data_IF_944865677563
#
_entry.id   IF_944865677563
#
_cell.length_a   1.000
_cell.length_b   1.000
_cell.length_c   1.000
_cell.angle_alpha   90.00
_cell.angle_beta   90.00
_cell.angle_gamma   90.00
#
_symmetry.space_group_name_H-M   'P 1'
#
loop_
_entity.id
_entity.type
_entity.pdbx_description
1 polymer ?
#
# COMPACT_ATOMS: atom_id res chain seq x y z
N UNK A 1 -12.32 -22.55 -15.98
CA UNK A 1 -13.03 -22.13 -14.74
C UNK A 1 -13.11 -22.96 -13.30
N UNK A 2 -11.84 -22.93 -12.40
CA UNK A 2 -11.65 -23.47 -11.77
C UNK A 2 -13.09 -23.19 -10.67
N UNK A 3 -14.08 -23.57 -10.31
CA UNK A 3 -14.99 -23.20 -9.38
C UNK A 3 -14.46 -22.63 -7.96
N UNK A 4 -14.87 -21.44 -7.26
CA UNK A 4 -14.66 -21.09 -6.06
C UNK A 4 -14.74 -22.39 -4.68
N UNK A 5 -13.81 -22.34 -4.07
CA UNK A 5 -13.90 -23.40 -2.86
C UNK A 5 -15.20 -23.14 -2.26
N UNK A 6 -16.12 -24.19 -1.55
CA UNK A 6 -17.18 -24.13 -0.49
C UNK A 6 -17.05 -23.77 0.54
N UNK A 7 -17.59 -22.92 1.23
CA UNK A 7 -17.30 -22.37 2.56
C UNK A 7 -17.09 -23.33 2.96
N UNK A 8 -16.05 -23.18 4.24
CA UNK A 8 -15.51 -24.17 5.40
C UNK A 8 -16.00 -23.65 6.68
N UNK A 9 -15.90 -22.76 6.80
CA UNK A 9 -16.38 -22.48 8.43
C UNK A 9 -17.68 -21.06 8.45
N UNK A 10 -18.19 -21.49 9.45
CA UNK A 10 -19.33 -20.39 9.50
C UNK A 10 -18.87 -19.51 10.87
N UNK A 11 -19.35 -18.21 10.64
CA UNK A 11 -18.80 -16.79 11.72
C UNK A 11 -20.13 -16.34 12.03
N UNK A 12 -20.67 -16.08 13.05
CA UNK A 12 -21.18 -15.13 13.70
C UNK A 12 -20.71 -13.10 12.87
N UNK A 13 -21.36 -12.57 13.32
CA UNK A 13 -21.00 -10.91 13.04
C UNK A 13 -20.32 -10.69 14.05
N UNK A 14 -20.56 -11.16 15.20
CA UNK A 14 -19.46 -10.53 16.07
C UNK A 14 -17.95 -11.09 16.18
N UNK A 15 -17.55 -13.03 15.85
CA UNK A 15 -17.04 -13.35 15.94
C UNK A 15 -16.07 -12.93 14.44
N UNK A 16 -16.84 -12.44 13.19
CA UNK A 16 -15.89 -11.85 12.15
C UNK A 16 -15.64 -10.25 12.19
N UNK A 17 -16.18 -9.25 13.44
CA UNK A 17 -15.78 -8.15 14.20
C UNK A 17 -14.53 -8.29 14.50
N UNK A 18 -14.79 -9.12 15.97
CA UNK A 18 -13.42 -9.34 16.72
C UNK A 18 -12.27 -9.72 16.23
N UNK A 19 -12.58 -10.82 14.91
CA UNK A 19 -11.26 -11.18 14.16
C UNK A 19 -10.84 -9.97 13.34
N UNK A 20 -11.63 -9.14 13.06
CA UNK A 20 -10.92 -8.08 12.07
C UNK A 20 -10.29 -7.05 13.32
N UNK A 21 -10.93 -6.94 14.38
CA UNK A 21 -10.14 -5.79 15.68
C UNK A 21 -8.40 -6.80 15.77
N UNK A 22 -8.96 -7.74 16.18
CA UNK A 22 -7.79 -8.43 16.08
C UNK A 22 -6.73 -8.65 15.12
N UNK A 23 -6.94 -8.95 14.11
CA UNK A 23 -5.69 -8.29 12.69
C UNK A 23 -5.44 -6.96 12.93
N UNK A 24 -6.28 -6.35 12.95
CA UNK A 24 -6.03 -4.82 12.90
C UNK A 24 -4.90 -4.27 14.13
N UNK A 25 -4.71 -5.44 14.98
CA UNK A 25 -4.16 -4.55 16.36
C UNK A 25 -4.93 -3.61 17.23
N UNK A 26 -6.15 -3.69 16.82
CA UNK A 26 -7.02 -2.99 17.83
C UNK A 26 -7.82 -3.48 19.14
N UNK A 27 -7.75 -5.00 19.21
CA UNK A 27 -8.07 -5.37 20.34
C UNK A 27 -7.12 -6.41 20.91
N UNK A 28 -7.05 -6.52 21.69
CA UNK A 28 -5.93 -7.39 22.28
C UNK A 28 -4.48 -6.47 23.60
N UNK A 29 -3.43 -6.92 23.66
CA UNK A 29 -2.59 -6.71 24.19
C UNK A 29 -1.59 -6.06 23.20
N UNK A 30 -1.24 -4.94 23.02
CA UNK A 30 -0.55 -4.12 21.88
C UNK A 30 1.03 -5.08 21.80
N UNK A 31 1.46 -5.40 20.58
CA UNK A 31 2.80 -5.72 20.80
C UNK A 31 3.83 -4.98 20.53
N UNK A 32 4.30 -4.23 21.84
CA UNK A 32 5.42 -3.64 22.23
C UNK A 32 6.68 -3.41 21.75
N UNK A 33 6.79 -5.33 21.48
CA UNK A 33 8.05 -5.98 21.21
C UNK A 33 8.54 -5.96 19.72
N UNK A 34 7.35 -5.94 18.55
CA UNK A 34 7.19 -5.55 17.42
C UNK A 34 7.43 -3.86 17.40
N UNK A 35 6.85 -3.46 17.86
CA UNK A 35 6.71 -1.67 18.07
C UNK A 35 6.38 -1.26 16.66
N UNK A 36 6.62 0.11 16.30
CA UNK A 36 6.23 0.76 14.82
C UNK A 36 6.05 -0.18 13.63
N UNK A 37 7.56 -1.12 13.53
CA UNK A 37 7.94 -1.88 12.51
C UNK A 37 7.06 -3.37 12.55
N UNK A 38 6.91 -3.18 13.57
CA UNK A 38 5.49 -4.71 13.86
C UNK A 38 4.55 -4.60 13.76
N UNK A 39 3.78 -3.54 13.53
CA UNK A 39 2.56 -2.68 13.62
C UNK A 39 2.26 -2.40 11.82
N UNK A 40 3.13 -2.22 10.90
CA UNK A 40 3.51 -1.61 9.49
C UNK A 40 3.86 -2.84 9.10
N UNK A 41 4.41 -4.53 9.44
CA UNK A 41 4.06 -5.71 9.23
C UNK A 41 3.25 -6.19 9.04
N UNK A 42 2.30 -6.27 10.45
CA UNK A 42 1.33 -6.58 10.48
C UNK A 42 -0.13 -5.93 9.48
N UNK A 43 0.17 -4.50 9.46
CA UNK A 43 -0.68 -4.35 8.52
C UNK A 43 -0.29 -4.31 6.81
N UNK A 44 1.18 -4.42 6.62
CA UNK A 44 1.36 -4.41 5.25
C UNK A 44 1.03 -3.10 4.61
N UNK A 45 0.63 -2.37 4.92
CA UNK A 45 0.41 -0.81 4.42
C UNK A 45 -0.05 0.41 5.43
N UNK A 46 1.09 1.22 5.47
CA UNK A 46 0.30 2.37 5.91
C UNK A 46 0.07 3.67 4.79
N UNK A 47 -1.04 4.25 5.21
CA UNK A 47 -1.03 5.67 3.92
C UNK A 47 0.14 6.79 4.83
N UNK A 48 0.33 7.26 3.74
CA UNK A 48 0.75 8.57 4.26
C UNK A 48 -0.10 9.65 3.53
N UNK A 49 -0.29 10.34 4.64
CA UNK A 49 -1.27 11.29 4.18
C UNK A 49 -0.95 12.61 4.53
N UNK A 50 -0.88 13.97 3.74
CA UNK A 50 -0.48 15.21 3.83
C UNK A 50 -1.18 16.23 4.69
N UNK A 51 -2.66 15.66 5.21
CA UNK A 51 -2.97 16.70 6.18
C UNK A 51 -2.56 16.24 7.36
N UNK A 52 -2.66 17.12 8.26
CA UNK A 52 -2.10 17.53 9.84
C UNK A 52 -2.16 18.48 10.63
N UNK A 53 -3.40 18.65 10.93
CA UNK A 53 -4.63 19.53 11.60
C UNK A 53 -4.19 19.23 12.91
N UNK A 54 -4.45 17.63 13.72
CA UNK A 54 -3.60 17.08 14.47
C UNK A 54 -2.54 16.68 14.72
N UNK A 55 -2.41 15.32 13.58
CA UNK A 55 -1.30 14.50 12.94
C UNK A 55 -1.54 13.96 12.11
N UNK A 56 -0.96 13.52 11.36
CA UNK A 56 -0.43 12.86 10.13
C UNK A 56 -1.34 11.50 10.05
N UNK A 57 -2.35 10.70 9.18
CA UNK A 57 -2.10 9.23 9.26
C UNK A 57 -1.32 8.51 10.05
N UNK A 58 -0.15 8.65 9.09
CA UNK A 58 0.53 7.44 9.32
C UNK A 58 1.40 7.70 10.59
N UNK A 59 1.41 9.14 11.41
CA UNK A 59 1.11 9.08 13.17
C UNK A 59 0.65 8.27 13.81
N UNK A 60 -0.91 8.60 13.43
CA UNK A 60 -1.86 8.29 14.68
C UNK A 60 -2.07 6.07 13.93
N UNK A 61 -1.89 5.85 13.25
CA UNK A 61 -1.80 4.67 12.87
C UNK A 61 -1.01 3.48 13.89
N UNK A 62 0.10 3.40 14.28
CA UNK A 62 1.47 3.14 15.36
C UNK A 62 0.70 3.45 16.78
N UNK A 63 0.10 4.72 16.92
CA UNK A 63 -0.26 5.28 17.77
C UNK A 63 -1.35 4.80 18.63
N UNK A 64 -2.96 4.68 17.84
CA UNK A 64 -3.49 3.65 18.23
C UNK A 64 -3.24 2.28 18.44
N UNK A 65 -2.44 1.58 18.21
CA UNK A 65 -2.16 0.64 18.29
C UNK A 65 -1.59 -0.12 19.60
N UNK A 66 -0.13 1.07 19.52
CA UNK A 66 0.74 0.80 21.00
C UNK A 66 0.82 1.73 21.95
N UNK A 67 -0.23 2.79 21.65
CA UNK A 67 -0.03 3.93 22.89
C UNK A 67 0.49 5.05 22.82
N UNK A 68 1.21 5.74 23.40
CA UNK A 68 2.31 6.97 23.38
C UNK A 68 3.33 6.81 23.06
N UNK A 69 3.67 6.16 21.17
CA UNK A 69 4.57 6.29 20.59
C UNK A 69 4.67 7.82 20.22
N UNK A 70 6.33 7.65 20.40
CA UNK A 70 6.65 9.49 19.73
C UNK A 70 6.54 9.59 18.56
N UNK A 71 6.43 10.94 17.65
CA UNK A 71 6.60 11.12 16.63
C UNK A 71 7.81 10.51 16.02
N UNK A 72 9.12 10.77 16.86
CA UNK A 72 10.69 10.74 16.14
C UNK A 72 10.69 8.97 16.23
N UNK A 73 10.12 8.29 17.02
CA UNK A 73 9.71 6.68 17.21
C UNK A 73 9.39 6.09 15.49
N UNK A 74 8.67 6.45 15.52
CA UNK A 74 7.74 6.54 14.14
C UNK A 74 8.56 6.68 12.70
N UNK A 75 8.78 8.33 13.34
CA UNK A 75 9.70 8.33 11.50
C UNK A 75 11.07 7.68 11.38
N UNK A 76 11.35 7.29 12.60
CA UNK A 76 12.41 5.91 12.55
C UNK A 76 12.60 5.29 12.19
N UNK A 77 10.94 4.43 12.78
CA UNK A 77 10.79 3.09 12.24
C UNK A 77 10.69 3.07 10.65
N UNK A 78 9.82 3.98 9.95
CA UNK A 78 9.70 3.91 8.20
C UNK A 78 10.69 4.35 7.78
N UNK A 79 12.06 5.30 8.15
CA UNK A 79 12.97 5.96 6.93
C UNK A 79 14.47 5.86 7.83
N UNK A 80 14.54 4.68 8.56
CA UNK A 80 15.64 4.22 8.86
C UNK A 80 16.10 2.71 8.41
N UNK A 81 17.44 2.33 8.06
CA UNK A 81 17.79 0.64 8.43
C UNK A 81 17.30 -0.10 6.99
N UNK A 82 16.52 0.73 6.17
CA UNK A 82 15.49 0.08 5.12
C UNK A 82 14.58 -0.96 5.50
N UNK A 83 13.77 -0.96 6.27
CA UNK A 83 13.06 -1.47 7.29
C UNK A 83 11.30 -1.21 6.14
N UNK A 84 11.68 -0.35 5.41
CA UNK A 84 9.95 0.25 4.76
C UNK A 84 10.40 0.63 3.86
N UNK A 85 9.43 0.75 2.35
CA UNK A 85 10.02 1.75 1.07
C UNK A 85 8.34 2.17 1.31
N UNK A 86 8.50 3.73 0.48
CA UNK A 86 7.72 3.98 -0.14
C UNK A 86 6.95 3.91 -1.29
N UNK A 87 5.75 3.38 -1.80
CA UNK A 87 5.22 3.03 -2.96
C UNK A 87 3.66 3.19 -3.29
N UNK A 88 3.10 2.81 -4.20
CA UNK A 88 1.74 3.06 -4.29
C UNK A 88 1.02 1.63 -4.07
N UNK A 89 -0.01 1.73 -2.99
CA UNK A 89 -0.84 0.39 -2.75
C UNK A 89 -1.95 1.13 -3.48
N UNK A 90 -3.01 0.55 -2.38
CA UNK A 90 -4.37 1.43 -2.51
C UNK A 90 -4.02 3.02 -2.58
N UNK A 91 -3.29 3.97 -1.87
CA UNK A 91 -2.33 5.44 -2.36
C UNK A 91 -0.87 5.16 -2.16
N UNK A 92 -0.52 6.34 -1.68
CA UNK A 92 1.18 6.26 -1.54
C UNK A 92 0.99 6.07 -0.14
N UNK A 93 1.92 4.94 -0.26
CA UNK A 93 2.14 4.05 1.59
C UNK A 93 3.35 3.23 1.81
N UNK A 94 3.55 3.54 3.22
CA UNK A 94 5.02 3.16 3.59
C UNK A 94 4.52 1.63 3.79
N UNK A 95 5.26 0.81 3.15
CA UNK A 95 5.23 -0.33 3.26
C UNK A 95 6.56 -1.04 3.31
N UNK A 96 6.23 -2.86 4.45
CA UNK A 96 7.00 -3.26 4.78
C UNK A 96 8.66 -4.09 3.74
N UNK A 97 9.62 -4.03 3.57
CA UNK A 97 10.82 -3.95 3.06
C UNK A 97 10.61 -5.18 2.13
N UNK A 98 10.24 -5.99 3.14
CA UNK A 98 10.29 -7.72 2.67
C UNK A 98 8.89 -7.84 1.18
N UNK A 99 8.08 -6.75 1.13
CA UNK A 99 7.59 -6.78 0.33
C UNK A 99 7.86 -5.82 -1.28
N UNK A 100 8.71 -5.67 -1.07
CA UNK A 100 9.74 -4.81 -2.14
C UNK A 100 9.51 -5.78 -3.70
N UNK A 101 9.65 -7.24 -3.25
CA UNK A 101 8.94 -8.23 -5.01
C UNK A 101 7.61 -8.38 -5.11
N UNK A 102 6.92 -8.07 -4.15
CA UNK A 102 5.39 -8.47 -4.26
C UNK A 102 5.10 -7.36 -5.11
N UNK A 103 5.56 -6.29 -5.42
CA UNK A 103 5.03 -4.82 -5.98
C UNK A 103 6.04 -4.89 -7.78
N UNK A 104 6.16 -6.13 -7.65
CA UNK A 104 7.36 -6.19 -9.39
C UNK A 104 6.22 -5.81 -10.69
N UNK A 105 4.61 -6.85 -10.61
CA UNK A 105 4.09 -6.49 -11.18
C UNK A 105 3.52 -5.54 -11.69
N UNK A 106 3.62 -4.33 -10.69
CA UNK A 106 3.31 -2.61 -10.59
C UNK A 106 3.93 -2.51 -11.57
N UNK A 107 5.32 -2.26 -11.00
CA UNK A 107 6.39 -1.73 -11.73
C UNK A 107 6.51 -2.13 -12.87
N UNK A 108 6.80 -3.45 -13.35
CA UNK A 108 6.47 -4.01 -14.87
C UNK A 108 4.85 -3.39 -15.35
N UNK A 109 3.85 -3.26 -15.05
CA UNK A 109 2.75 -2.79 -15.52
C UNK A 109 3.21 -1.15 -15.93
N UNK A 110 3.42 -0.36 -15.16
CA UNK A 110 4.15 1.04 -15.05
C UNK A 110 5.10 0.92 -16.35
N UNK A 111 6.13 0.34 -16.07
CA UNK A 111 7.36 0.43 -17.33
C UNK A 111 6.65 0.21 -18.95
N UNK A 112 5.31 -0.51 -18.76
CA UNK A 112 5.26 -1.59 -20.02
C UNK A 112 4.23 -0.31 -20.37
N UNK A 113 3.71 0.99 -19.80
CA UNK A 113 2.49 2.36 -20.07
C UNK A 113 3.82 3.19 -21.04
N UNK A 114 5.12 3.18 -20.46
CA UNK A 114 6.12 4.48 -20.87
C UNK A 114 5.89 5.34 -20.51
N UNK A 115 4.54 5.62 -19.60
CA UNK A 115 4.66 7.17 -18.97
C UNK A 115 3.48 7.12 -17.66
N UNK A 116 3.89 8.67 -16.94
CA UNK A 116 2.35 8.56 -15.91
C UNK A 116 1.53 9.20 -16.71
N UNK A 117 0.84 9.92 -16.20
CA UNK A 117 -0.25 11.28 -16.64
C UNK A 117 0.45 12.08 -17.05
N UNK A 118 1.68 12.52 -16.47
CA UNK A 118 2.58 13.30 -17.79
C UNK A 118 3.51 12.79 -18.71
N UNK A 119 4.00 13.59 -19.49
CA UNK A 119 4.54 12.46 -20.82
C UNK A 119 5.75 13.45 -21.09
N UNK A 120 6.76 13.15 -20.91
CA UNK A 120 8.04 13.96 -20.62
C UNK A 120 8.25 14.19 -22.78
N UNK A 121 8.55 15.14 -22.75
CA UNK A 121 9.51 15.50 -23.97
C UNK A 121 10.60 14.45 -24.78
N UNK A 122 11.47 14.01 -23.69
CA UNK A 122 12.90 13.50 -23.91
C UNK A 122 12.68 12.23 -22.87
N UNK A 123 12.18 11.43 -22.86
CA UNK A 123 12.07 10.45 -21.22
C UNK A 123 13.58 9.75 -21.31
N UNK A 124 14.32 9.07 -22.24
CA UNK A 124 15.52 8.77 -22.17
C UNK A 124 16.99 9.94 -21.44
N UNK A 125 16.54 10.74 -22.00
CA UNK A 125 17.56 12.08 -21.31
C UNK A 125 17.22 12.21 -20.41
N UNK A 126 15.99 12.84 -19.87
CA UNK A 126 15.77 13.04 -18.38
C UNK A 126 15.76 11.74 -17.32
N UNK A 127 15.70 10.73 -17.65
CA UNK A 127 15.54 9.74 -16.63
C UNK A 127 17.21 9.62 -16.93
N UNK A 128 18.10 9.38 -17.67
CA UNK A 128 19.59 9.23 -17.43
C UNK A 128 20.09 10.31 -16.99
N UNK A 129 19.60 11.57 -16.81
CA UNK A 129 20.09 12.89 -16.07
C UNK A 129 19.56 12.74 -14.77
N UNK A 130 18.49 12.38 -14.53
CA UNK A 130 18.41 11.89 -12.94
C UNK A 130 19.27 11.10 -12.37
N UNK A 131 19.33 9.55 -12.89
CA UNK A 131 19.89 8.79 -12.70
C UNK A 131 21.87 9.00 -12.32
N UNK A 132 22.49 10.16 -13.30
CA UNK A 132 23.66 10.30 -12.19
C UNK A 132 23.60 11.21 -11.98
N UNK A 133 22.90 11.79 -11.73
CA UNK A 133 22.42 12.87 -10.27
C UNK A 133 22.79 12.20 -9.40
N UNK A 134 21.82 11.18 -9.10
CA UNK A 134 21.55 10.19 -8.11
C UNK A 134 22.87 9.63 -7.74
N UNK A 135 23.57 8.91 -8.73
CA UNK A 135 24.72 7.97 -8.56
C UNK A 135 25.74 9.35 -8.20
N UNK A 136 26.11 10.04 -9.07
CA UNK A 136 27.14 11.44 -8.04
C UNK A 136 27.21 11.77 -7.59
N UNK A 137 26.08 12.56 -6.71
CA UNK A 137 25.47 13.43 -5.78
C UNK A 137 25.11 12.99 -4.35
N UNK A 138 24.81 11.62 -4.99
CA UNK A 138 23.90 10.78 -3.58
C UNK A 138 22.04 11.12 -3.37
N UNK A 139 21.84 11.22 -2.30
CA UNK A 139 20.10 11.20 -2.53
C UNK A 139 20.00 12.74 -2.23
N UNK A 140 19.32 12.74 -3.06
CA UNK A 140 18.59 14.37 -3.14
C UNK A 140 16.83 14.25 -3.14
N UNK A 141 16.07 15.51 -2.83
CA UNK A 141 14.85 15.96 -3.09
C UNK A 141 14.61 16.26 -4.86
N UNK A 142 13.75 15.95 -5.03
CA UNK A 142 13.04 16.96 -6.28
C UNK A 142 13.37 18.50 -5.80
N UNK A 143 13.68 19.22 -5.61
CA UNK A 143 14.30 20.77 -5.60
C UNK A 143 15.54 20.50 -5.77
N UNK A 144 16.74 19.84 -5.32
CA UNK A 144 18.28 19.53 -5.36
C UNK A 144 18.24 19.11 -6.42
N UNK A 145 17.42 18.37 -7.24
CA UNK A 145 17.70 18.00 -8.72
C UNK A 145 17.06 18.93 -9.65
N UNK A 146 16.89 20.17 -8.66
CA UNK A 146 16.41 21.42 -10.21
C UNK A 146 14.91 21.39 -10.32
N UNK A 147 14.44 20.46 -9.94
CA UNK A 147 12.34 19.79 -10.34
C UNK A 147 11.62 20.40 -9.85
N UNK A 148 12.03 21.65 -8.57
CA UNK A 148 10.82 22.07 -8.31
C UNK A 148 10.75 23.58 -9.17
N UNK A 149 9.92 23.74 -9.29
CA UNK A 149 9.16 25.07 -10.08
C UNK A 149 8.06 26.15 -8.72
N UNK A 150 8.97 26.94 -8.63
CA UNK A 150 8.49 28.24 -7.53
C UNK A 150 7.44 28.96 -8.16
N UNK A 151 6.12 28.78 -7.50
CA UNK A 151 4.53 29.16 -7.68
C UNK A 151 3.66 29.33 -9.02
N UNK A 152 4.12 28.00 -9.75
CA UNK A 152 3.39 27.77 -10.50
C UNK A 152 1.72 26.41 -9.75
N UNK A 153 0.65 25.82 -10.50
CA UNK A 153 0.20 24.71 -9.66
C UNK A 153 0.54 23.47 -9.63
N UNK A 154 0.15 22.82 -8.62
CA UNK A 154 0.48 22.07 -7.98
C UNK A 154 0.38 20.90 -8.70
N UNK A 155 0.25 20.60 -10.12
CA UNK A 155 0.41 20.00 -11.41
C UNK A 155 1.05 19.92 -12.50
N UNK A 156 1.65 21.51 -12.03
CA UNK A 156 2.62 21.65 -13.16
C UNK A 156 3.80 21.34 -12.69
N UNK A 157 4.22 20.05 -12.82
CA UNK A 157 5.66 19.52 -12.90
C UNK A 157 6.84 19.71 -14.07
N UNK A 158 8.32 20.47 -13.79
CA UNK A 158 8.67 20.06 -14.46
C UNK A 158 9.48 18.97 -15.04
N UNK A 159 10.23 18.55 -15.54
CA UNK A 159 10.38 17.63 -16.50
C UNK A 159 10.92 16.14 -15.92
N UNK A 160 12.24 17.18 -15.19
CA UNK A 160 13.15 16.75 -14.03
C UNK A 160 11.80 15.90 -13.07
N UNK A 161 11.39 16.55 -12.60
CA UNK A 161 10.55 16.00 -11.33
C UNK A 161 9.35 15.05 -11.92
N UNK A 162 9.21 14.89 -13.10
CA UNK A 162 8.53 13.64 -13.78
C UNK A 162 9.15 12.59 -13.75
N UNK A 163 10.34 12.81 -14.50
CA UNK A 163 11.40 11.68 -14.54
C UNK A 163 11.39 10.74 -13.30
N UNK A 164 11.64 11.74 -11.94
CA UNK A 164 12.25 11.05 -10.81
C UNK A 164 10.95 9.84 -10.12
N UNK A 165 10.02 10.95 -10.28
CA UNK A 165 8.75 10.15 -9.98
C UNK A 165 8.37 8.98 -11.02
N UNK A 166 9.01 9.18 -12.60
CA UNK A 166 8.64 7.99 -13.35
C UNK A 166 9.45 7.11 -12.60
N UNK A 167 10.58 7.38 -12.46
CA UNK A 167 11.65 6.26 -11.76
C UNK A 167 11.48 5.42 -10.53
N UNK A 168 10.71 6.44 -9.70
CA UNK A 168 9.79 5.83 -8.56
C UNK A 168 9.27 4.96 -9.34
N UNK A 169 8.30 5.05 -10.00
CA UNK A 169 6.32 4.31 -10.88
C UNK A 169 7.25 2.95 -10.85
N UNK A 170 8.47 3.38 -11.41
CA UNK A 170 9.16 2.24 -12.08
C UNK A 170 10.18 0.66 -11.27
N UNK A 171 10.39 1.52 -9.79
CA UNK A 171 11.18 0.84 -8.96
C UNK A 171 12.53 1.23 -9.27
N UNK A 172 13.06 2.15 -10.42
CA UNK A 172 14.65 2.27 -10.18
C UNK A 172 14.93 3.10 -9.36
N UNK A 173 14.29 4.19 -8.58
CA UNK A 173 14.62 4.95 -7.78
C UNK A 173 13.63 4.72 -6.23
N UNK A 174 14.11 5.12 -5.17
CA UNK A 174 12.98 4.78 -4.21
C UNK A 174 13.05 6.54 -3.23
N UNK A 175 11.69 6.50 -2.23
CA UNK A 175 12.69 7.36 -1.11
C UNK A 175 13.21 6.89 0.30
N UNK A 176 13.95 7.16 0.03
CA UNK A 176 15.44 6.62 1.33
C UNK A 176 15.13 7.28 2.41
N UNK A 177 14.72 8.28 2.42
CA UNK A 177 13.92 9.39 3.63
C UNK A 177 13.03 10.62 3.33
N UNK A 178 12.73 11.19 4.53
CA UNK A 178 11.72 12.30 4.41
C UNK A 178 12.50 13.37 4.97
N UNK A 179 12.62 14.54 4.34
CA UNK A 179 13.06 15.96 5.04
C UNK A 179 12.12 16.87 5.38
N UNK A 180 11.22 16.34 6.08
CA UNK A 180 9.44 17.18 6.58
C UNK A 180 8.65 16.87 5.36
N UNK A 181 8.17 17.14 4.51
CA UNK A 181 7.19 16.78 3.41
C UNK A 181 7.95 16.21 2.62
N UNK A 182 9.39 16.07 2.45
CA UNK A 182 9.80 16.03 0.79
C UNK A 182 10.75 15.23 0.66
N UNK A 183 10.21 14.18 -0.22
CA UNK A 183 10.85 13.04 -0.46
C UNK A 183 12.18 13.64 -0.77
N UNK A 184 13.48 12.39 -0.09
CA UNK A 184 14.52 12.41 -0.71
C UNK A 184 14.47 10.77 -1.72
N UNK A 185 15.27 11.19 -2.76
CA UNK A 185 15.52 9.86 -3.84
C UNK A 185 16.72 9.46 -3.64
N UNK A 186 17.06 8.16 -3.77
CA UNK A 186 18.05 7.37 -3.75
C UNK A 186 17.71 5.64 -5.09
N UNK A 187 18.78 6.04 -5.96
CA UNK A 187 18.82 4.69 -6.39
C UNK A 187 18.16 3.68 -5.59
N UNK A 188 17.42 2.55 -6.19
CA UNK A 188 17.28 1.68 -5.62
C UNK A 188 17.90 0.29 -4.99
N UNK A 189 18.90 -0.08 -6.00
CA UNK A 189 20.07 -0.71 -5.19
C UNK A 189 20.94 -0.27 -4.77
N UNK A 190 20.74 0.84 -4.08
CA UNK A 190 21.91 1.52 -2.52
C UNK A 190 20.87 1.15 -1.42
N UNK A 191 19.26 1.30 -1.49
CA UNK A 191 18.52 1.15 -0.06
C UNK A 191 17.42 0.00 -0.21
N UNK A 192 17.38 -1.09 -1.26
CA UNK A 192 16.57 -1.92 -0.95
C UNK A 192 17.99 -3.37 -0.73
N UNK A 193 17.65 -3.68 0.43
CA UNK A 193 19.01 -5.02 0.61
C UNK A 193 18.70 -5.60 -0.37
N UNK A 194 19.94 -6.39 -0.78
CA UNK A 194 20.37 -6.99 -2.03
C UNK A 194 19.20 -8.29 -2.12
N UNK A 195 18.92 -9.08 -1.45
CA UNK A 195 18.16 -10.36 -0.98
C UNK A 195 16.89 -10.23 -1.54
N UNK A 196 16.32 -8.57 -1.56
CA UNK A 196 15.26 -8.41 -1.93
C UNK A 196 15.00 -7.30 -3.15
N UNK A 197 16.30 -6.93 -3.68
CA UNK A 197 16.15 -6.25 -4.75
C UNK A 197 16.21 -6.95 -6.16
N UNK A 198 15.24 -7.23 -6.26
CA UNK A 198 14.42 -8.56 -7.75
C UNK A 198 13.11 -8.11 -8.18
N UNK A 199 12.75 -8.18 -8.98
CA UNK A 199 11.89 -8.92 -10.14
C UNK A 199 11.08 -9.75 -10.36
N UNK A 200 11.90 -11.03 -9.74
CA UNK A 200 11.50 -12.34 -9.78
C UNK A 200 10.55 -13.36 -9.93
N UNK A 201 9.43 -12.71 -9.08
CA UNK A 201 8.34 -12.83 -9.17
C UNK A 201 7.30 -12.82 -10.31
N UNK A 202 6.98 -13.66 -10.90
CA UNK A 202 5.77 -13.24 -11.90
C UNK A 202 4.60 -12.90 -11.28
N UNK A 203 3.67 -12.14 -12.12
CA UNK A 203 2.64 -11.25 -11.72
C UNK A 203 1.40 -12.13 -11.21
N UNK A 204 1.60 -13.36 -10.87
CA UNK A 204 0.36 -14.24 -10.11
C UNK A 204 0.93 -14.23 -9.04
N UNK A 205 2.88 -14.70 -8.72
CA UNK A 205 2.74 -14.62 -7.41
C UNK A 205 2.81 -13.56 -6.72
N UNK A 206 3.26 -12.25 -7.55
CA UNK A 206 3.05 -11.36 -6.61
C UNK A 206 1.65 -10.77 -5.77
N UNK A 207 0.39 -11.17 -7.10
CA UNK A 207 -1.08 -10.50 -6.27
C UNK A 207 -1.10 -11.78 -5.49
N UNK A 208 -0.99 -13.25 -5.49
CA UNK A 208 -1.36 -14.03 -4.83
C UNK A 208 -0.48 -13.91 -3.33
N UNK A 209 0.70 -13.13 -3.54
CA UNK A 209 0.99 -12.32 -1.82
C UNK A 209 0.48 -11.65 -1.25
N UNK A 210 0.09 -10.35 -2.12
CA UNK A 210 -0.52 -9.49 -2.11
C UNK A 210 -1.76 -9.76 -1.30
N UNK A 211 -2.54 -11.05 -1.78
CA UNK A 211 -4.22 -11.04 -1.46
C UNK A 211 -3.79 -11.71 -0.03
N UNK A 212 -3.19 -12.65 -0.02
CA UNK A 212 -2.74 -13.43 1.45
C UNK A 212 -2.40 -12.31 2.50
N UNK A 213 -1.72 -11.46 2.00
CA UNK A 213 -1.26 -10.40 3.12
C UNK A 213 -2.49 -9.35 3.70
N UNK A 214 -3.22 -9.00 2.32
CA UNK A 214 -4.76 -8.24 3.30
C UNK A 214 -5.59 -8.87 3.60
N UNK A 215 -6.10 -10.35 3.41
CA UNK A 215 -6.40 -11.38 4.29
C UNK A 215 -6.22 -11.59 5.88
N UNK A 216 -4.86 -11.29 6.04
CA UNK A 216 -4.05 -11.52 6.86
C UNK A 216 -4.22 -10.25 7.89
N UNK A 217 -4.22 -9.27 7.56
CA UNK A 217 -3.81 -7.71 7.29
C UNK A 217 -5.67 -7.76 8.15
N UNK A 218 -7.00 -7.92 7.26
CA UNK A 218 -8.29 -7.50 7.78
C UNK A 218 -8.47 -8.65 8.86
N UNK A 219 -8.32 -9.74 8.61
CA UNK A 219 -8.91 -11.03 9.40
C UNK A 219 -9.81 -11.96 8.74
N UNK A 220 -10.86 -11.11 8.40
CA UNK A 220 -11.76 -11.83 7.45
C UNK A 220 -12.32 -10.35 6.32
N UNK A 221 -12.40 -10.83 5.25
CA UNK A 221 -12.33 -9.74 4.11
C UNK A 221 -13.35 -10.43 2.87
N UNK A 222 -14.39 -9.78 2.46
CA UNK A 222 -14.88 -9.86 1.41
C UNK A 222 -14.00 -9.80 0.05
N UNK A 223 -14.24 -10.22 -0.93
CA UNK A 223 -13.58 -10.02 -2.42
C UNK A 223 -13.47 -8.52 -2.66
N UNK A 224 -14.39 -7.96 -2.68
CA UNK A 224 -14.11 -6.17 -3.06
C UNK A 224 -13.27 -5.42 -1.51
N UNK A 225 -12.84 -6.49 -0.35
CA UNK A 225 -12.50 -5.51 0.59
C UNK A 225 -10.56 -6.24 -0.14
N UNK A 226 -10.70 -7.23 -0.24
CA UNK A 226 -9.48 -8.12 -0.50
C UNK A 226 -8.76 -7.32 -1.90
N UNK A 227 -9.79 -6.96 -3.03
CA UNK A 227 -9.20 -5.97 -4.27
C UNK A 227 -8.70 -4.37 -3.60
N UNK A 228 -9.57 -3.83 -2.48
CA UNK A 228 -9.59 -2.75 -2.40
C UNK A 228 -7.82 -2.17 -2.15
N UNK A 229 -7.79 -3.29 -0.87
CA UNK A 229 -6.58 -2.91 0.04
C UNK A 229 -5.21 -2.97 -0.47
N UNK A 230 -5.01 -3.34 -1.60
CA UNK A 230 -3.80 -2.94 -2.40
C UNK A 230 -4.45 -2.47 -4.16
N UNK A 231 -5.45 -1.98 -3.63
CA UNK A 231 -6.13 -1.49 -5.51
C UNK A 231 -5.62 -2.55 -6.62
N UNK A 232 -6.07 -3.87 -6.10
CA UNK A 232 -5.92 -4.87 -7.46
C UNK A 232 -7.34 -5.00 -8.38
N UNK A 233 -7.27 -5.46 -9.31
CA UNK A 233 -8.57 -6.14 -10.17
C UNK A 233 -9.27 -7.31 -9.19
N UNK A 234 -10.65 -7.23 -10.01
CA UNK A 234 -11.07 -7.99 -9.03
C UNK A 234 -11.15 -9.47 -9.35
N UNK A 235 -10.59 -9.30 -11.15
CA UNK A 235 -10.34 -10.68 -11.79
C UNK A 235 -8.59 -11.13 -11.11
N UNK A 236 -7.86 -10.41 -10.64
CA UNK A 236 -6.72 -10.43 -10.08
C UNK A 236 -6.79 -11.50 -9.04
N UNK A 237 -7.27 -11.03 -8.07
CA UNK A 237 -8.04 -11.77 -6.70
C UNK A 237 -8.37 -12.78 -7.18
N UNK A 238 -9.41 -13.10 -7.95
CA UNK A 238 -9.99 -14.59 -8.79
C UNK A 238 -9.35 -15.70 -9.01
N UNK A 239 -8.35 -15.12 -9.33
CA UNK A 239 -6.76 -16.17 -10.17
C UNK A 239 -6.26 -16.48 -9.34
N UNK A 240 -6.23 -16.01 -8.01
CA UNK A 240 -5.31 -16.10 -6.64
C UNK A 240 -5.97 -17.12 -5.57
N UNK A 241 -7.08 -16.26 -5.30
CA UNK A 241 -7.67 -16.72 -4.29
C UNK A 241 -7.87 -18.18 -3.66
N UNK A 242 -7.81 -18.93 -4.09
CA UNK A 242 -7.57 -20.68 -3.92
C UNK A 242 -6.28 -20.50 -3.54
N UNK A 243 -5.59 -19.90 -4.12
CA UNK A 243 -3.86 -20.39 -3.61
C UNK A 243 -3.39 -19.78 -2.67
N UNK A 244 -4.56 -18.14 -2.04
CA UNK A 244 -3.81 -17.79 -1.40
C UNK A 244 -3.32 -17.99 0.10
N UNK A 245 -3.97 -19.08 0.23
CA UNK A 245 -3.93 -19.88 1.46
C UNK A 245 -5.69 -19.61 2.74
N UNK A 246 -6.00 -18.30 1.96
CA UNK A 246 -7.27 -17.61 2.71
C UNK A 246 -8.11 -18.31 2.34
N UNK A 247 -9.15 -19.22 4.12
CA UNK A 247 -10.48 -20.39 4.29
C UNK A 247 -11.47 -19.30 3.44
N UNK A 248 -12.13 -19.74 2.56
CA UNK A 248 -13.55 -19.06 2.43
C UNK A 248 -14.38 -19.63 3.67
N UNK A 249 -15.06 -18.65 4.28
CA UNK A 249 -16.26 -18.15 5.31
C UNK A 249 -17.84 -18.09 4.87
N UNK A 250 -18.78 -18.28 5.57
CA UNK A 250 -19.99 -17.71 5.76
C UNK A 250 -20.18 -16.63 6.71
N UNK A 251 -20.03 -15.56 6.87
CA UNK A 251 -20.53 -14.01 8.01
C UNK A 251 -21.76 -13.95 7.97
N UNK A 252 -22.79 -14.14 9.05
CA UNK A 252 -24.16 -13.76 9.29
C UNK A 252 -24.20 -12.41 9.19
N UNK A 253 -25.39 -12.37 8.33
CA UNK A 253 -25.81 -10.85 8.32
C UNK A 253 -24.60 -10.45 6.52
N UNK A 254 -24.08 -11.02 6.36
CA UNK A 254 -23.33 -10.87 5.16
C UNK A 254 -23.98 -11.13 3.67
N UNK A 255 -23.93 -10.67 2.77
CA UNK A 255 -24.96 -10.59 1.64
C UNK A 255 -26.49 -10.36 1.74
N UNK A 256 -26.98 -10.29 3.05
CA UNK A 256 -28.60 -9.74 2.91
C UNK A 256 -28.47 -8.07 1.98
N UNK A 257 -29.93 -8.08 1.27
CA UNK A 257 -30.08 -6.33 0.65
C UNK A 257 -30.00 -5.37 2.31
N UNK A 258 -29.60 -4.59 2.22
CA UNK A 258 -29.54 -3.37 3.00
C UNK A 258 -31.00 -3.14 3.28
N UNK A 259 -31.56 -3.91 4.15
CA UNK A 259 -33.02 -3.80 4.45
C UNK A 259 -32.93 -3.26 6.15
N UNK A 260 -33.00 -1.64 6.27
CA UNK A 260 -33.62 -1.59 7.62
C UNK A 260 -33.11 -0.65 8.70
N UNK A 261 -32.19 0.31 8.56
CA UNK A 261 -32.32 1.79 8.97
C UNK A 261 -31.70 2.65 8.71
N UNK A 262 -33.01 3.08 7.76
CA UNK A 262 -32.41 4.93 7.27
C UNK A 262 -33.30 5.17 7.82
N UNK A 263 -32.20 6.43 8.77
CA UNK A 263 -32.30 7.79 8.92
C UNK A 263 -32.06 8.60 8.11
N UNK A 264 -32.43 8.58 6.73
CA UNK A 264 -31.94 9.15 5.57
C UNK A 264 -31.82 10.91 5.78
N UNK A 265 -30.15 11.15 5.46
CA UNK A 265 -29.73 12.58 5.08
C UNK A 265 -30.32 12.44 3.50
N UNK A 266 -30.85 13.49 2.98
CA UNK A 266 -30.80 13.06 1.61
C UNK A 266 -29.68 13.59 0.56
N UNK A 267 -29.77 12.99 -0.07
CA UNK A 267 -28.67 13.30 -0.90
C UNK A 267 -27.31 12.49 -1.42
N UNK A 268 -26.69 11.21 -0.90
CA UNK A 268 -26.17 10.20 -0.74
C UNK A 268 -26.29 9.43 -1.93
N UNK A 269 -25.79 9.08 -3.15
CA UNK A 269 -25.90 7.74 -4.41
C UNK A 269 -25.84 6.78 -3.20
N UNK A 270 -27.28 5.99 -3.22
CA UNK A 270 -27.04 4.18 -2.73
C UNK A 270 -25.80 3.37 -2.74
N UNK A 271 -24.94 2.87 -1.96
CA UNK A 271 -24.11 2.05 -2.82
C UNK A 271 -25.14 0.57 -2.96
N UNK A 272 -24.81 0.11 -4.23
CA UNK A 272 -25.51 -0.88 -4.60
C UNK A 272 -25.43 -1.81 -3.14
N UNK A 273 -26.40 -2.85 -3.21
CA UNK A 273 -26.74 -3.93 -2.86
C UNK A 273 -25.23 -5.09 -2.57
N UNK A 274 -25.01 -5.61 -1.07
CA UNK A 274 -24.14 -5.88 -1.26
C UNK A 274 -23.92 -7.18 -2.30
N UNK A 275 -23.73 -7.74 -3.15
CA UNK A 275 -23.69 -9.61 -3.50
C UNK A 275 -23.80 -10.64 -2.50
N UNK A 276 -24.58 -11.41 -2.07
CA UNK A 276 -24.12 -13.18 -1.03
C UNK A 276 -23.04 -13.51 -0.95
N UNK A 277 -21.96 -13.80 -0.44
CA UNK A 277 -21.65 -14.88 0.25
C UNK A 277 -20.17 -15.52 -0.18
N UNK A 278 -19.37 -14.13 -0.83
CA UNK A 278 -18.22 -14.69 -0.68
C UNK A 278 -16.55 -13.75 -0.05
N UNK A 279 -16.82 -14.56 1.21
CA UNK A 279 -15.94 -14.25 2.50
C UNK A 279 -14.82 -14.77 2.89
N UNK A 280 -13.77 -14.23 3.13
CA UNK A 280 -12.20 -15.33 3.47
C UNK A 280 -11.85 -14.80 4.76
N UNK A 281 -10.72 -15.43 5.76
CA UNK A 281 -10.70 -15.76 6.52
C UNK A 281 -9.30 -16.36 6.54
N UNK A 282 -8.34 -15.46 7.08
CA UNK A 282 -6.85 -15.90 7.16
C UNK A 282 -6.32 -17.21 8.41
#
# INVERSE_FOLDING_TARGET
MTGLPPPAVEMSADEARRTALRAQGLLGAPDRRGGVRGVLRSLGAVQLDTISVLARSHELVPYARLGPVSRGTVEAAYWTESHAFEYWSHAACVLPMEEWPHFAFRRRARAARGHRWHVMEDSERSCAAVRARLKADGPMTATELGGAKNGGEWYDWSETKIAVEWLLDTGEVVCSERRGWKRVYDLAERVVPDALFHDDLDDRECVRRLVAQAGAAMGVATRSDLADYHRLKAEQVDAVIADSGLVPVTVEGWGRPAGGRSERAPGGRSPGGRPPGAAWAD
#
